data_IF_508534056464
#
_entry.id   IF_508534056464
#
_cell.length_a   1.000
_cell.length_b   1.000
_cell.length_c   1.000
_cell.angle_alpha   90.00
_cell.angle_beta   90.00
_cell.angle_gamma   90.00
#
_symmetry.space_group_name_H-M   'P 1'
#
loop_
_entity.id
_entity.type
_entity.pdbx_description
1 polymer ?
#
# COMPACT_ATOMS: atom_id res chain seq x y z
N UNK A 1 53.45 46.12 21.58
CA UNK A 1 52.34 45.27 22.13
C UNK A 1 51.03 45.56 22.23
N UNK A 2 50.50 46.84 23.02
CA UNK A 2 48.87 46.62 23.36
C UNK A 2 47.89 46.83 21.86
N UNK A 3 48.80 47.57 21.18
CA UNK A 3 47.96 47.18 19.76
C UNK A 3 47.61 45.87 19.08
N UNK A 4 48.60 44.86 19.11
CA UNK A 4 48.76 43.60 18.66
C UNK A 4 47.56 42.68 19.00
N UNK A 5 47.74 43.04 21.13
CA UNK A 5 46.66 42.82 21.85
C UNK A 5 45.12 43.04 21.35
N UNK A 6 45.17 44.24 21.52
CA UNK A 6 43.54 44.51 20.87
C UNK A 6 43.26 44.26 19.67
N UNK A 7 43.83 43.61 18.54
CA UNK A 7 43.37 42.83 17.11
C UNK A 7 43.34 41.80 17.63
N UNK A 8 44.47 40.99 18.63
CA UNK A 8 43.59 39.51 18.57
C UNK A 8 42.94 38.97 19.16
N UNK A 9 41.81 39.92 20.34
CA UNK A 9 40.68 40.07 20.87
C UNK A 9 39.69 40.06 20.11
N UNK A 10 39.95 41.56 18.80
CA UNK A 10 38.91 41.54 17.93
C UNK A 10 38.59 40.52 17.00
N UNK A 11 39.66 39.72 16.98
CA UNK A 11 39.44 38.49 15.71
C UNK A 11 38.93 37.83 16.86
N UNK A 12 39.14 37.29 17.76
CA UNK A 12 38.70 36.11 18.55
C UNK A 12 36.77 36.44 19.24
N UNK A 13 36.69 37.87 18.88
CA UNK A 13 35.01 37.96 19.33
C UNK A 13 34.65 37.70 17.81
N UNK A 14 34.95 38.28 16.69
CA UNK A 14 34.46 37.93 15.52
C UNK A 14 34.05 36.45 15.02
N UNK A 15 35.22 35.75 15.33
CA UNK A 15 35.63 33.88 15.02
C UNK A 15 34.08 33.26 16.12
N UNK A 16 34.35 33.90 17.52
CA UNK A 16 32.65 33.44 18.46
C UNK A 16 31.63 34.19 17.71
N UNK A 17 31.07 35.22 17.51
CA UNK A 17 29.92 35.25 16.38
C UNK A 17 29.54 34.98 15.89
N UNK A 18 30.16 33.90 14.55
CA UNK A 18 30.58 33.43 13.62
C UNK A 18 29.74 32.26 14.00
N UNK A 19 29.90 31.37 14.94
CA UNK A 19 28.85 30.13 15.60
C UNK A 19 27.51 30.43 15.00
N UNK A 20 27.28 30.50 13.71
CA UNK A 20 25.42 30.57 13.44
C UNK A 20 24.89 29.13 14.57
N UNK A 21 24.22 29.55 15.11
CA UNK A 21 23.16 28.36 15.95
C UNK A 21 22.77 27.54 14.75
N UNK A 22 23.37 26.17 15.17
CA UNK A 22 22.67 25.13 14.14
C UNK A 22 21.32 25.45 14.95
N UNK A 23 20.83 25.86 13.14
CA UNK A 23 19.15 26.10 13.13
C UNK A 23 18.88 24.87 12.95
N UNK A 24 18.23 24.36 13.96
CA UNK A 24 17.64 22.89 13.77
C UNK A 24 16.78 23.03 12.23
N UNK A 25 17.61 22.63 11.14
CA UNK A 25 16.73 22.55 9.82
C UNK A 25 15.55 21.53 10.06
N UNK A 26 14.66 22.46 9.59
CA UNK A 26 12.82 21.67 10.04
C UNK A 26 12.23 21.47 8.64
N UNK A 27 11.84 20.74 8.25
CA UNK A 27 12.02 19.77 6.57
C UNK A 27 10.94 19.62 6.32
N UNK A 28 9.87 20.38 5.22
CA UNK A 28 8.72 19.92 4.95
C UNK A 28 8.97 18.84 3.60
N UNK A 29 8.35 17.82 3.07
CA UNK A 29 8.66 17.22 1.97
C UNK A 29 6.92 17.03 1.39
N UNK A 30 6.79 16.98 0.72
CA UNK A 30 5.73 16.23 -0.58
C UNK A 30 5.66 15.10 -1.04
N UNK A 31 5.47 13.92 -0.77
CA UNK A 31 5.78 12.24 -1.09
C UNK A 31 4.37 12.56 -1.82
N UNK A 32 4.19 11.54 -3.54
CA UNK A 32 3.09 10.43 -3.59
C UNK A 32 3.58 9.09 -3.25
N UNK A 33 2.59 8.73 -3.44
CA UNK A 33 2.63 7.27 -3.19
C UNK A 33 1.95 6.13 -4.42
N UNK A 34 2.53 5.68 -5.26
CA UNK A 34 1.37 4.49 -6.01
C UNK A 34 1.35 3.49 -5.48
N UNK A 35 0.15 2.64 -5.70
CA UNK A 35 -0.05 1.23 -5.32
C UNK A 35 -1.07 1.05 -6.34
N UNK A 36 -0.60 0.29 -7.18
CA UNK A 36 -0.93 -0.40 -8.32
C UNK A 36 -1.94 0.55 -9.60
N UNK A 37 -1.06 1.49 -9.69
CA UNK A 37 -1.27 2.30 -10.41
C UNK A 37 -1.80 4.02 -10.04
N UNK A 38 -2.77 3.64 -8.47
CA UNK A 38 -3.45 4.77 -8.10
C UNK A 38 -2.35 5.83 -7.05
N UNK A 39 -2.53 6.76 -6.84
CA UNK A 39 -1.62 7.70 -6.38
C UNK A 39 -2.28 8.26 -5.04
N UNK A 40 -1.64 8.25 -4.26
CA UNK A 40 -2.18 9.28 -3.42
C UNK A 40 -1.00 10.04 -2.69
N UNK A 41 -1.28 11.45 -2.14
CA UNK A 41 -0.36 12.82 -1.86
C UNK A 41 -0.64 12.72 -0.28
N UNK A 42 0.66 12.41 0.33
CA UNK A 42 1.11 12.90 1.78
C UNK A 42 1.97 14.21 1.72
N UNK A 43 1.68 14.81 2.98
CA UNK A 43 2.70 15.98 3.26
C UNK A 43 3.58 15.57 4.50
N UNK A 44 4.91 15.48 4.67
CA UNK A 44 5.73 15.06 5.50
C UNK A 44 6.37 16.47 6.56
N UNK A 45 5.88 16.71 7.62
CA UNK A 45 7.25 17.97 8.20
C UNK A 45 7.79 17.25 9.31
N UNK A 46 9.36 17.50 9.68
CA UNK A 46 10.64 17.10 10.15
C UNK A 46 10.76 17.82 11.09
N UNK A 47 11.22 17.68 12.57
CA UNK A 47 11.51 18.78 13.38
C UNK A 47 12.24 18.15 14.25
N UNK A 48 13.89 18.10 14.42
CA UNK A 48 14.89 17.15 14.93
C UNK A 48 14.25 15.88 15.07
N UNK A 49 13.98 15.07 15.71
CA UNK A 49 13.57 13.06 16.03
C UNK A 49 12.31 13.05 15.86
N UNK A 50 11.45 14.12 15.79
CA UNK A 50 9.95 13.96 15.31
C UNK A 50 9.45 14.35 14.10
N UNK A 51 8.88 13.58 13.47
CA UNK A 51 7.88 13.76 12.44
C UNK A 51 6.25 13.38 12.01
N UNK A 52 5.96 14.30 11.70
CA UNK A 52 4.17 14.20 11.09
C UNK A 52 4.27 13.89 9.61
N UNK A 53 3.45 13.04 9.38
CA UNK A 53 2.61 12.65 8.16
C UNK A 53 1.30 13.04 8.42
N UNK A 54 0.48 14.04 6.96
CA UNK A 54 -0.96 14.32 6.82
C UNK A 54 -0.99 13.75 5.62
N UNK A 55 -2.40 13.70 5.12
CA UNK A 55 -2.43 12.89 4.08
C UNK A 55 -2.47 11.33 3.67
N UNK A 56 -1.83 10.71 2.57
CA UNK A 56 -1.73 9.58 2.15
C UNK A 56 -2.62 8.42 2.36
N UNK A 57 -3.78 8.97 2.34
CA UNK A 57 -5.22 7.98 2.20
C UNK A 57 -5.57 7.68 1.21
N UNK A 58 -5.53 6.29 0.79
CA UNK A 58 -5.70 5.72 -0.39
C UNK A 58 -7.55 5.52 -0.56
N UNK A 59 -8.19 6.05 -1.63
CA UNK A 59 -9.60 5.88 -1.68
C UNK A 59 -10.86 5.72 -1.06
N UNK A 60 -10.21 7.40 -0.40
CA UNK A 60 -11.35 8.09 0.61
C UNK A 60 -11.16 7.51 1.72
N UNK A 61 -10.27 6.22 2.58
CA UNK A 61 -9.83 6.21 3.58
C UNK A 61 -8.71 6.77 3.98
N UNK A 62 -8.90 7.08 5.48
CA UNK A 62 -7.49 7.61 5.78
C UNK A 62 -6.56 9.18 5.47
N UNK A 63 -7.62 10.24 4.73
CA UNK A 63 -7.39 11.29 4.45
C UNK A 63 -7.39 11.74 5.69
N UNK A 64 -8.44 12.00 6.76
CA UNK A 64 -8.16 12.93 7.76
C UNK A 64 -7.48 11.93 8.95
N UNK A 65 -6.82 11.44 8.89
CA UNK A 65 -5.91 10.79 9.27
C UNK A 65 -4.59 11.33 9.13
N UNK A 66 -4.05 11.60 10.20
CA UNK A 66 -2.13 12.40 10.66
C UNK A 66 -1.42 11.29 11.66
N UNK A 67 -0.13 10.87 11.21
CA UNK A 67 0.79 10.35 12.27
C UNK A 67 1.62 11.19 12.86
N UNK A 68 2.13 11.35 13.52
CA UNK A 68 3.05 11.71 14.47
C UNK A 68 3.86 10.83 14.95
N UNK A 69 5.28 10.51 14.28
CA UNK A 69 6.40 9.82 15.07
C UNK A 69 6.91 10.71 16.22
N UNK A 70 7.37 10.14 17.29
CA UNK A 70 7.97 11.12 18.73
C UNK A 70 9.10 10.19 18.58
N UNK A 71 10.08 10.05 18.05
CA UNK A 71 11.04 9.00 17.76
C UNK A 71 12.21 9.25 19.74
N UNK A 72 12.33 10.52 19.83
CA UNK A 72 12.46 10.53 21.38
C UNK A 72 11.82 10.21 22.25
N UNK A 73 10.64 10.31 21.87
CA UNK A 73 9.89 9.40 23.18
C UNK A 73 9.20 7.96 22.87
N UNK A 74 9.96 7.33 21.99
CA UNK A 74 9.69 5.86 21.46
C UNK A 74 7.98 5.84 20.97
N UNK A 75 7.72 6.56 20.94
CA UNK A 75 6.13 6.56 19.98
C UNK A 75 5.34 6.88 19.08
N UNK A 76 4.49 6.30 18.24
CA UNK A 76 3.75 7.25 17.05
C UNK A 76 2.58 7.38 18.03
N UNK A 77 1.75 8.51 17.26
CA UNK A 77 0.77 8.81 17.38
C UNK A 77 -0.27 9.26 16.58
N UNK A 78 -1.73 8.47 16.43
CA UNK A 78 -2.07 8.01 15.38
C UNK A 78 -3.34 9.57 15.67
N UNK A 79 -3.66 10.54 14.62
CA UNK A 79 -4.72 11.27 14.94
C UNK A 79 -5.67 11.26 14.20
N UNK A 80 -7.24 11.14 14.04
CA UNK A 80 -8.16 11.61 13.36
C UNK A 80 -8.48 12.39 13.68
N UNK A 81 -8.10 13.87 12.36
CA UNK A 81 -8.57 15.47 12.40
C UNK A 81 -9.60 15.57 12.38
N UNK A 82 -10.90 14.91 11.77
CA UNK A 82 -12.04 15.23 11.95
C UNK A 82 -12.58 15.19 13.35
N UNK A 83 -12.99 13.49 13.76
CA UNK A 83 -13.42 13.66 14.94
C UNK A 83 -12.64 14.21 16.37
N UNK A 84 -11.33 14.49 16.03
CA UNK A 84 -10.41 15.20 17.23
C UNK A 84 -10.32 13.90 18.13
N UNK A 85 -9.95 12.50 17.72
CA UNK A 85 -9.29 11.72 18.45
C UNK A 85 -8.18 11.24 18.33
N UNK A 86 -7.06 10.41 19.19
CA UNK A 86 -5.83 10.05 19.29
C UNK A 86 -5.28 9.07 19.88
N UNK A 87 -4.66 8.14 19.31
CA UNK A 87 -4.15 6.46 19.18
C UNK A 87 -2.95 6.75 19.56
N UNK A 88 -2.56 6.16 20.58
CA UNK A 88 -0.57 6.37 21.30
C UNK A 88 -0.73 4.71 20.97
N UNK A 89 0.56 4.72 20.13
CA UNK A 89 1.39 3.21 19.59
C UNK A 89 2.80 3.38 19.93
N UNK A 90 3.25 2.42 21.55
CA UNK A 90 4.46 2.81 21.63
C UNK A 90 5.51 1.92 20.44
N UNK A 91 6.52 2.43 20.29
CA UNK A 91 7.89 1.30 19.29
C UNK A 91 7.77 -0.20 19.91
N UNK A 92 7.81 -0.17 21.28
CA UNK A 92 8.14 -1.88 21.91
C UNK A 92 6.96 -1.84 22.71
N UNK A 93 6.19 -3.15 22.90
CA UNK A 93 5.49 -4.22 23.93
C UNK A 93 6.46 -5.14 24.34
N UNK A 94 7.15 -5.18 25.28
CA UNK A 94 8.04 -6.35 25.84
C UNK A 94 8.22 -7.92 25.33
N UNK A 95 8.14 -7.89 24.06
CA UNK A 95 8.36 -9.43 23.68
C UNK A 95 8.86 -9.91 22.32
N UNK A 96 9.93 -8.86 21.98
CA UNK A 96 10.97 -8.90 21.16
C UNK A 96 11.97 -9.25 20.99
N UNK A 97 12.65 -10.43 20.56
CA UNK A 97 13.94 -10.97 20.38
C UNK A 97 14.31 -10.67 19.15
N UNK A 98 15.36 -9.64 18.97
CA UNK A 98 16.06 -9.19 17.91
C UNK A 98 17.54 -9.66 18.18
N UNK A 99 17.88 -10.53 17.29
CA UNK A 99 19.40 -10.98 16.99
C UNK A 99 19.92 -10.18 16.02
N UNK A 100 20.94 -9.48 15.91
CA UNK A 100 22.19 -8.88 15.44
C UNK A 100 23.14 -9.85 15.01
N UNK A 101 22.66 -10.37 13.66
CA UNK A 101 23.83 -11.39 13.07
C UNK A 101 25.34 -10.66 12.86
N UNK A 102 25.98 -9.43 12.72
CA UNK A 102 26.54 -9.07 12.42
C UNK A 102 27.35 -8.52 13.42
N UNK A 103 26.73 -8.89 14.64
CA UNK A 103 27.66 -8.33 16.01
C UNK A 103 27.73 -9.52 16.60
N UNK A 104 29.53 -10.03 16.87
CA UNK A 104 29.63 -11.88 17.29
C UNK A 104 28.86 -12.06 18.60
N UNK A 105 28.09 -12.99 18.78
CA UNK A 105 27.40 -13.29 19.80
C UNK A 105 28.89 -13.19 21.43
N UNK A 106 28.54 -12.01 22.27
CA UNK A 106 29.18 -11.84 23.32
C UNK A 106 28.51 -13.06 24.25
N UNK A 107 29.15 -13.56 24.69
CA UNK A 107 28.63 -15.15 25.85
C UNK A 107 28.40 -14.11 26.66
N UNK A 108 27.02 -14.05 27.06
CA UNK A 108 26.62 -13.69 28.03
C UNK A 108 26.98 -14.77 29.23
N UNK A 109 27.29 -15.10 30.33
CA UNK A 109 27.30 -15.65 31.24
C UNK A 109 26.28 -15.22 31.94
N UNK A 110 25.16 -16.56 32.25
CA UNK A 110 24.45 -16.28 33.04
C UNK A 110 22.72 -16.02 33.28
N UNK A 111 22.71 -15.37 32.44
CA UNK A 111 20.88 -14.54 32.85
C UNK A 111 20.18 -15.39 33.33
N UNK A 112 19.97 -15.15 34.88
CA UNK A 112 18.70 -16.40 35.60
C UNK A 112 17.67 -16.57 34.95
N UNK A 113 17.28 -17.91 35.22
CA UNK A 113 16.45 -18.47 33.95
C UNK A 113 14.85 -17.63 34.36
N UNK A 114 14.35 -16.89 33.41
CA UNK A 114 13.25 -16.50 33.28
C UNK A 114 12.09 -17.81 33.65
N UNK A 115 11.71 -17.09 35.04
CA UNK A 115 10.69 -18.25 35.24
C UNK A 115 9.76 -18.52 34.10
N UNK A 116 8.72 -19.66 34.06
CA UNK A 116 8.01 -20.06 33.09
C UNK A 116 6.97 -19.45 32.93
N UNK A 117 6.70 -18.12 32.34
CA UNK A 117 5.64 -17.24 31.54
C UNK A 117 4.70 -18.41 31.12
N UNK A 118 3.49 -18.18 31.49
CA UNK A 118 2.73 -19.71 31.26
C UNK A 118 2.87 -19.46 29.64
N UNK A 119 2.24 -20.68 29.17
CA UNK A 119 1.96 -21.25 28.16
C UNK A 119 1.29 -20.29 27.01
N UNK A 120 2.13 -19.80 26.53
CA UNK A 120 1.90 -19.10 25.32
C UNK A 120 1.37 -19.75 24.05
N UNK A 121 -0.16 -19.51 23.83
CA UNK A 121 -0.50 -20.97 22.84
C UNK A 121 -0.15 -19.64 21.57
N UNK A 122 0.39 -20.12 20.57
CA UNK A 122 1.30 -19.38 19.13
C UNK A 122 2.80 -19.95 18.71
N UNK A 123 2.80 -19.62 17.52
CA UNK A 123 3.81 -20.01 16.82
C UNK A 123 4.71 -18.73 16.77
N UNK A 124 5.95 -18.98 16.23
CA UNK A 124 6.98 -18.23 16.00
C UNK A 124 7.50 -17.46 14.36
N UNK A 125 6.89 -16.30 14.03
CA UNK A 125 7.15 -15.75 13.15
C UNK A 125 8.59 -14.86 13.10
N UNK A 126 9.77 -15.94 12.25
CA UNK A 126 10.88 -15.13 11.61
C UNK A 126 11.22 -14.44 10.62
N UNK A 127 11.57 -13.34 11.13
CA UNK A 127 11.98 -11.89 10.25
C UNK A 127 13.33 -12.25 10.00
N UNK A 128 13.49 -11.93 8.95
CA UNK A 128 15.05 -11.11 8.34
C UNK A 128 15.07 -10.29 7.36
N UNK A 129 16.19 -9.31 8.11
CA UNK A 129 15.96 -7.82 7.88
C UNK A 129 17.63 -7.78 7.13
N UNK A 130 17.52 -7.10 5.86
CA UNK A 130 19.07 -6.52 5.21
C UNK A 130 18.75 -5.28 5.04
N UNK A 131 19.57 -4.57 5.18
CA UNK A 131 20.03 -3.16 4.81
C UNK A 131 21.20 -3.08 3.95
N UNK A 132 21.39 -2.82 2.62
CA UNK A 132 22.67 -2.78 2.14
C UNK A 132 22.63 -1.54 1.67
N UNK A 133 23.88 -0.56 1.71
CA UNK A 133 24.12 0.83 0.60
C UNK A 133 24.79 0.39 -0.09
N UNK A 134 24.70 0.22 -1.34
CA UNK A 134 25.40 -0.13 -2.78
C UNK A 134 26.51 0.80 -3.02
N UNK A 135 26.99 1.93 -2.17
CA UNK A 135 28.17 2.97 -2.03
C UNK A 135 27.75 3.89 -3.29
N UNK A 136 26.38 3.60 -4.01
CA UNK A 136 25.93 4.90 -5.21
C UNK A 136 25.73 6.16 -4.59
N UNK A 137 25.97 7.05 -5.18
CA UNK A 137 25.73 8.71 -4.41
C UNK A 137 24.89 9.55 -5.44
N UNK A 138 23.97 10.09 -5.46
CA UNK A 138 24.09 11.81 -6.58
C UNK A 138 23.35 12.59 -5.51
N UNK A 139 23.02 13.81 -6.02
CA UNK A 139 22.84 14.99 -5.77
C UNK A 139 21.64 15.43 -5.90
N UNK A 140 20.48 15.78 -4.67
CA UNK A 140 19.34 16.06 -5.13
C UNK A 140 18.75 16.76 -4.01
N UNK A 141 17.99 17.79 -4.36
CA UNK A 141 17.64 18.80 -3.37
C UNK A 141 18.98 19.88 -2.29
N UNK A 142 20.07 19.46 -3.10
CA UNK A 142 21.71 19.67 -1.63
C UNK A 142 21.57 19.02 -0.93
N UNK A 143 21.16 17.82 -1.26
CA UNK A 143 21.22 16.46 -0.37
C UNK A 143 21.93 15.69 -0.70
N UNK A 144 23.21 14.81 -0.91
CA UNK A 144 23.48 13.53 -0.98
C UNK A 144 22.70 12.27 -0.56
N UNK A 145 22.29 11.77 -1.88
CA UNK A 145 21.13 10.81 -1.64
C UNK A 145 21.80 9.46 -2.28
N UNK A 146 21.43 8.70 -1.33
CA UNK A 146 22.60 7.39 -0.99
C UNK A 146 21.20 5.93 -1.45
N UNK A 147 22.12 5.25 -2.75
CA UNK A 147 21.26 3.85 -2.88
C UNK A 147 21.66 2.93 -1.66
N UNK A 148 20.23 2.69 -1.52
CA UNK A 148 19.84 1.59 -0.46
C UNK A 148 19.21 0.66 -0.84
N UNK A 149 19.29 -0.33 -0.83
CA UNK A 149 18.62 -1.89 -1.12
C UNK A 149 18.49 -2.25 -0.19
N UNK A 150 17.01 -2.74 0.28
CA UNK A 150 16.80 -3.80 1.66
C UNK A 150 15.78 -5.16 1.21
N UNK A 151 15.95 -6.10 1.53
CA UNK A 151 15.51 -7.50 2.04
C UNK A 151 14.70 -7.84 3.01
N UNK A 152 13.69 -7.86 2.69
CA UNK A 152 13.11 -8.25 3.93
C UNK A 152 12.28 -10.00 3.81
N UNK A 153 12.20 -11.14 4.99
CA UNK A 153 11.62 -11.88 4.80
C UNK A 153 10.47 -12.29 5.70
N UNK A 154 9.67 -12.35 5.96
CA UNK A 154 8.72 -12.81 6.96
C UNK A 154 8.29 -14.59 6.71
N UNK A 155 8.88 -15.53 7.35
CA UNK A 155 8.95 -16.74 8.05
C UNK A 155 7.72 -17.28 8.98
N UNK A 156 6.08 -17.68 9.21
CA UNK A 156 5.77 -18.39 9.91
C UNK A 156 6.20 -19.84 10.37
N UNK A 157 6.12 -20.23 11.73
CA UNK A 157 6.02 -21.61 12.03
C UNK A 157 4.59 -22.26 11.48
N UNK A 158 5.20 -23.35 11.62
CA UNK A 158 3.38 -24.22 11.39
C UNK A 158 2.30 -23.53 12.19
N UNK A 159 2.50 -23.25 13.98
CA UNK A 159 1.79 -23.13 14.53
C UNK A 159 1.64 -21.52 14.75
N UNK A 160 1.86 -20.68 13.98
CA UNK A 160 1.62 -19.31 13.71
C UNK A 160 0.21 -19.04 13.31
N UNK A 161 -0.78 -17.87 14.04
CA UNK A 161 -1.83 -17.85 13.87
C UNK A 161 -2.40 -16.55 13.50
N UNK A 162 -1.32 -15.99 13.29
CA UNK A 162 -1.65 -14.25 12.85
C UNK A 162 -0.75 -14.11 10.90
N UNK A 163 0.02 -15.02 10.99
CA UNK A 163 0.50 -15.49 9.55
C UNK A 163 -0.03 -16.74 9.16
N UNK A 164 0.03 -17.27 7.92
CA UNK A 164 0.21 -18.62 7.16
C UNK A 164 1.25 -18.69 6.45
N UNK A 165 1.46 -17.67 5.14
CA UNK A 165 2.00 -17.30 4.26
C UNK A 165 3.29 -16.69 4.41
N UNK A 166 4.31 -17.20 3.91
CA UNK A 166 5.69 -16.38 3.80
C UNK A 166 5.34 -15.07 3.58
N UNK A 167 6.13 -13.71 3.40
CA UNK A 167 5.74 -12.84 3.08
C UNK A 167 7.79 -12.21 2.54
N UNK A 168 7.83 -11.62 1.39
CA UNK A 168 9.09 -10.91 0.91
C UNK A 168 9.09 -9.82 0.39
N UNK A 169 9.92 -9.00 1.03
CA UNK A 169 9.61 -7.15 0.91
C UNK A 169 10.50 -6.98 0.42
N UNK A 170 10.58 -6.73 -1.21
CA UNK A 170 12.20 -6.02 -1.61
C UNK A 170 12.19 -4.95 -1.52
N UNK A 171 13.02 -4.08 -1.15
CA UNK A 171 12.97 -2.21 -1.24
C UNK A 171 14.09 -1.86 -1.96
N UNK A 172 13.89 -1.21 -3.10
CA UNK A 172 15.06 -0.90 -4.04
C UNK A 172 14.44 0.95 -3.64
N UNK A 173 15.45 1.83 -3.44
CA UNK A 173 15.38 3.36 -3.27
C UNK A 173 16.57 4.19 -3.13
N UNK A 174 16.32 5.17 -3.34
CA UNK A 174 17.06 6.73 -3.28
C UNK A 174 16.73 7.15 -1.72
N UNK A 175 18.07 7.36 -0.94
CA UNK A 175 17.46 7.95 0.66
C UNK A 175 18.16 9.27 0.73
N UNK A 176 17.89 10.36 1.39
CA UNK A 176 18.69 11.04 2.29
C UNK A 176 18.41 10.88 3.62
N UNK A 177 19.57 11.32 3.99
CA UNK A 177 19.86 11.65 5.68
C UNK A 177 19.55 12.69 5.70
N UNK A 178 18.40 13.37 6.58
CA UNK A 178 17.60 14.68 7.38
C UNK A 178 18.98 14.86 8.56
N UNK A 179 19.60 15.79 8.38
CA UNK A 179 20.06 16.33 10.18
C UNK A 179 19.11 16.05 11.05
N UNK A 180 19.62 15.69 12.18
CA UNK A 180 18.81 15.63 13.52
C UNK A 180 17.75 14.56 13.86
N UNK A 181 17.12 14.17 12.97
CA UNK A 181 16.02 13.25 12.38
C UNK A 181 16.88 11.47 12.65
N UNK A 182 16.39 10.78 13.54
CA UNK A 182 16.51 9.88 13.74
C UNK A 182 16.05 8.74 14.66
N UNK A 183 15.06 7.77 14.15
CA UNK A 183 14.07 6.52 14.21
C UNK A 183 14.40 5.65 13.78
N UNK A 184 14.52 4.26 15.08
CA UNK A 184 14.99 3.36 15.34
C UNK A 184 13.79 2.83 13.92
N UNK A 185 14.84 1.73 13.37
CA UNK A 185 13.78 0.99 12.32
C UNK A 185 12.75 0.19 13.28
N UNK A 186 11.84 0.65 12.91
CA UNK A 186 10.56 -0.15 12.85
C UNK A 186 10.95 -2.26 12.13
N UNK A 187 11.01 -2.79 13.02
CA UNK A 187 10.89 -4.22 12.35
C UNK A 187 9.73 -5.03 12.29
N UNK A 188 8.56 -4.26 12.81
CA UNK A 188 7.29 -5.04 12.75
C UNK A 188 6.66 -4.70 11.50
N UNK A 189 6.06 -5.68 10.85
CA UNK A 189 5.14 -4.91 9.73
C UNK A 189 4.02 -4.23 10.56
N UNK A 190 3.77 -3.00 9.41
CA UNK A 190 2.67 -2.24 10.36
C UNK A 190 1.48 -3.32 10.42
N UNK A 191 0.33 -3.00 10.85
CA UNK A 191 -1.17 -4.21 11.41
C UNK A 191 -1.62 -3.58 9.65
N UNK A 192 -1.36 -2.87 8.67
CA UNK A 192 -1.96 -2.67 7.83
C UNK A 192 -1.42 -3.75 6.71
N UNK A 193 -0.22 -4.22 7.13
CA UNK A 193 0.47 -5.39 6.34
C UNK A 193 -0.35 -6.71 6.36
N UNK A 194 -0.81 -6.93 7.50
CA UNK A 194 -1.77 -8.04 8.04
C UNK A 194 -3.21 -8.19 6.88
N UNK A 195 -3.22 -9.48 6.63
CA UNK A 195 -5.02 -9.84 5.72
C UNK A 195 -5.89 -9.28 7.30
N UNK A 196 -6.86 -8.37 6.47
CA UNK A 196 -7.90 -7.82 7.60
C UNK A 196 -8.89 -8.30 7.99
N UNK A 197 -8.63 -10.18 7.06
CA UNK A 197 -9.72 -11.58 8.10
C UNK A 197 -9.25 -11.81 8.98
N UNK A 198 -7.85 -12.06 9.37
CA UNK A 198 -7.47 -13.17 10.46
C UNK A 198 -8.08 -12.04 11.70
N UNK A 199 -9.38 -12.34 12.64
CA UNK A 199 -9.49 -12.06 13.69
C UNK A 199 -8.55 -12.32 15.09
N UNK A 200 -7.62 -11.29 15.67
CA UNK A 200 -7.01 -12.04 16.35
C UNK A 200 -7.41 -13.14 17.78
N UNK A 201 -7.53 -14.06 17.44
CA UNK A 201 -7.72 -15.09 18.24
C UNK A 201 -7.09 -14.31 19.43
N UNK A 202 -8.14 -14.33 20.95
CA UNK A 202 -7.45 -13.53 22.08
C UNK A 202 -6.40 -14.44 22.58
N UNK A 203 -6.64 -15.66 22.50
CA UNK A 203 -5.59 -16.81 23.07
C UNK A 203 -4.72 -17.46 22.45
N UNK A 204 -4.15 -16.82 21.39
CA UNK A 204 -2.96 -17.31 20.23
C UNK A 204 -2.37 -15.83 19.87
N UNK A 205 -1.08 -15.91 20.47
CA UNK A 205 -0.07 -14.85 20.66
C UNK A 205 1.40 -15.81 20.08
N UNK A 206 1.27 -15.29 18.73
CA UNK A 206 2.81 -15.40 18.11
C UNK A 206 4.01 -14.66 18.83
N UNK A 207 4.94 -15.20 18.87
CA UNK A 207 6.74 -14.74 18.94
C UNK A 207 6.87 -14.26 17.89
N UNK A 208 7.71 -13.01 17.60
CA UNK A 208 8.25 -12.62 17.03
C UNK A 208 9.77 -12.26 16.70
N UNK A 209 10.18 -13.15 16.25
CA UNK A 209 11.94 -12.97 16.05
C UNK A 209 12.44 -12.60 15.01
N UNK A 210 13.15 -10.84 15.25
CA UNK A 210 13.79 -10.40 14.19
C UNK A 210 15.02 -10.47 13.97
N UNK A 211 15.34 -11.25 13.11
CA UNK A 211 17.06 -11.05 12.33
C UNK A 211 17.52 -10.34 11.65
N UNK A 212 18.52 -9.45 12.06
CA UNK A 212 18.64 -8.10 11.13
C UNK A 212 20.57 -8.58 11.02
N UNK A 213 20.58 -8.27 9.99
CA UNK A 213 21.93 -7.71 9.02
C UNK A 213 22.06 -6.94 8.43
N UNK A 214 23.64 -6.06 8.01
CA UNK A 214 23.90 -4.81 7.66
C UNK A 214 24.07 -3.48 8.44
N UNK A 215 24.56 -2.76 8.30
CA UNK A 215 24.63 -1.61 9.18
C UNK A 215 24.24 -0.67 8.38
N UNK A 216 23.66 -0.78 7.46
CA UNK A 216 22.64 0.59 6.72
C UNK A 216 21.90 1.59 7.60
N UNK A 217 21.58 2.63 7.66
CA UNK A 217 20.47 3.33 7.54
C UNK A 217 19.77 3.92 6.85
N UNK A 218 18.34 3.65 6.81
CA UNK A 218 17.10 3.84 5.54
C UNK A 218 17.42 5.23 4.84
N UNK A 219 16.98 6.01 5.93
CA UNK A 219 16.83 7.39 5.48
C UNK A 219 15.74 8.08 5.30
N UNK A 220 15.61 8.94 4.56
CA UNK A 220 14.47 9.72 3.83
C UNK A 220 13.86 9.11 2.60
N UNK A 221 13.15 8.74 2.28
CA UNK A 221 13.06 8.04 0.67
C UNK A 221 12.93 9.52 -0.52
N UNK A 222 13.82 9.60 -1.24
CA UNK A 222 13.45 10.08 -3.05
C UNK A 222 12.72 9.38 -3.48
N UNK A 223 12.92 8.29 -4.17
CA UNK A 223 12.48 7.71 -4.88
C UNK A 223 12.33 6.07 -3.99
N UNK A 224 11.50 5.32 -3.98
CA UNK A 224 11.67 4.02 -3.61
C UNK A 224 10.11 3.10 -4.22
N UNK A 225 10.77 2.11 -4.56
CA UNK A 225 10.12 0.99 -5.31
C UNK A 225 10.17 -0.02 -4.06
N UNK A 226 9.17 -0.68 -3.70
CA UNK A 226 8.65 -1.55 -2.95
C UNK A 226 7.84 -3.07 -3.51
N UNK A 227 8.54 -3.84 -3.50
CA UNK A 227 7.66 -5.17 -4.21
C UNK A 227 7.55 -6.25 -2.77
N UNK A 228 6.46 -6.47 -2.93
CA UNK A 228 5.90 -7.18 -1.76
C UNK A 228 5.16 -8.27 -2.33
N UNK A 229 6.11 -9.49 -2.01
CA UNK A 229 5.77 -11.14 -2.76
C UNK A 229 5.10 -11.61 -1.19
N UNK A 230 3.73 -12.56 -1.79
CA UNK A 230 3.06 -13.12 -0.88
C UNK A 230 2.98 -14.38 -1.13
N UNK A 231 2.62 -15.55 -0.58
CA UNK A 231 2.62 -16.83 -0.83
C UNK A 231 3.77 -17.82 -0.35
N UNK A 232 3.12 -19.36 -0.10
CA UNK A 232 4.08 -20.27 0.38
C UNK A 232 4.97 -20.72 -0.93
N UNK A 233 5.81 -21.68 -0.51
CA UNK A 233 6.12 -22.61 -1.40
C UNK A 233 4.79 -23.42 -1.53
N UNK A 234 4.41 -23.28 -3.09
CA UNK A 234 3.66 -24.27 -3.88
C UNK A 234 2.44 -23.80 -4.45
N UNK A 235 1.95 -22.30 -3.59
CA UNK A 235 0.80 -21.80 -3.97
C UNK A 235 0.97 -20.28 -4.92
N UNK A 236 -0.07 -19.82 -5.53
CA UNK A 236 0.03 -18.77 -6.34
C UNK A 236 1.19 -17.63 -6.08
N UNK A 237 1.97 -16.81 -6.34
CA UNK A 237 2.48 -15.53 -5.78
C UNK A 237 1.65 -14.77 -6.20
N UNK A 238 1.10 -13.58 -4.89
CA UNK A 238 0.82 -12.53 -5.30
C UNK A 238 1.92 -11.50 -5.46
N UNK A 239 2.12 -10.51 -6.55
CA UNK A 239 3.41 -9.73 -6.52
C UNK A 239 2.66 -8.21 -5.98
N UNK A 240 2.59 -7.87 -5.55
CA UNK A 240 2.27 -6.37 -5.12
C UNK A 240 3.30 -5.03 -5.46
N UNK A 241 3.58 -3.91 -6.01
CA UNK A 241 4.20 -3.08 -5.72
C UNK A 241 3.42 -1.70 -5.86
N UNK A 242 4.75 -1.37 -4.64
CA UNK A 242 4.29 0.38 -3.98
C UNK A 242 5.51 1.23 -5.10
N UNK A 243 4.99 2.57 -5.26
CA UNK A 243 6.15 3.50 -5.30
C UNK A 243 5.68 4.40 -4.86
N UNK A 244 7.33 5.46 -4.22
CA UNK A 244 6.84 6.50 -3.50
C UNK A 244 8.13 7.43 -4.62
N UNK A 245 7.41 8.69 -4.57
CA UNK A 245 8.32 9.91 -4.86
C UNK A 245 8.46 11.33 -4.28
N UNK A 246 9.34 11.50 -3.61
CA UNK A 246 9.33 12.87 -3.09
C UNK A 246 9.24 14.02 -3.99
N UNK A 247 7.97 14.68 -4.34
CA UNK A 247 7.95 15.60 -4.90
C UNK A 247 8.82 16.72 -4.84
N UNK A 248 8.33 17.63 -3.42
CA UNK A 248 9.31 18.64 -2.98
C UNK A 248 9.62 18.29 -1.95
N UNK A 249 11.04 19.20 -1.27
CA UNK A 249 11.63 19.46 0.10
C UNK A 249 12.59 20.93 0.05
N UNK A 250 11.38 21.46 0.96
CA UNK A 250 11.93 22.34 1.30
C UNK A 250 12.50 22.86 3.18
N UNK A 251 13.18 23.35 3.59
CA UNK A 251 13.54 24.37 4.65
C UNK A 251 12.73 25.05 5.23
N UNK A 252 11.99 25.02 5.81
CA UNK A 252 10.77 26.11 7.17
C UNK A 252 11.00 26.14 8.30
N UNK A 253 10.86 27.36 8.61
CA UNK A 253 10.14 27.42 10.05
C UNK A 253 8.98 26.13 10.39
N UNK A 254 8.69 25.11 11.40
CA UNK A 254 8.18 24.77 11.71
C UNK A 254 6.93 24.76 13.44
N UNK A 255 5.82 24.61 13.44
CA UNK A 255 5.46 25.07 14.78
C UNK A 255 5.65 23.64 15.32
N UNK A 256 6.52 23.85 16.43
CA UNK A 256 6.38 22.76 17.32
C UNK A 256 4.79 21.64 17.81
N UNK A 257 4.02 22.95 17.60
CA UNK A 257 2.71 21.82 18.16
C UNK A 257 2.26 21.47 17.08
N UNK A 258 2.75 21.08 15.67
CA UNK A 258 2.60 20.13 14.47
C UNK A 258 2.84 18.61 15.31
N UNK A 259 3.46 18.32 16.14
CA UNK A 259 4.79 17.96 16.68
C UNK A 259 4.20 17.39 17.93
N UNK A 260 2.50 17.96 18.46
CA UNK A 260 2.62 17.63 20.10
C UNK A 260 0.87 17.14 19.46
N UNK A 261 0.37 16.40 20.95
CA UNK A 261 -1.15 15.96 20.85
C UNK A 261 -1.56 17.63 20.59
N UNK A 262 -2.83 17.77 19.51
CA UNK A 262 -3.56 18.93 19.28
C UNK A 262 -4.38 19.53 20.95
N UNK A 263 -4.50 20.63 21.54
CA UNK A 263 -5.38 20.54 22.41
C UNK A 263 -6.83 20.11 21.86
N UNK A 264 -7.95 19.52 22.51
CA UNK A 264 -9.19 19.11 23.00
C UNK A 264 -9.68 17.63 21.80
N UNK A 265 -8.26 16.55 21.72
CA UNK A 265 -8.48 15.82 21.31
C UNK A 265 -8.54 14.57 22.65
N UNK A 266 -9.35 13.33 22.09
CA UNK A 266 -9.70 12.29 23.46
C UNK A 266 -8.32 11.57 22.88
N UNK A 267 -8.21 10.37 23.98
CA UNK A 267 -7.62 9.28 23.55
C UNK A 267 -9.04 7.95 23.52
N UNK A 268 -8.43 6.99 22.84
CA UNK A 268 -8.89 6.08 22.16
C UNK A 268 -8.58 4.72 22.59
N UNK A 269 -8.90 4.07 22.81
CA UNK A 269 -8.38 2.50 23.43
C UNK A 269 -7.57 1.61 22.48
N UNK A 270 -8.46 1.89 21.40
CA UNK A 270 -7.67 1.06 19.69
C UNK A 270 -7.72 1.98 18.63
N UNK A 271 -6.83 1.83 17.94
CA UNK A 271 -6.55 1.96 17.03
C UNK A 271 -8.04 2.24 15.53
N UNK A 272 -8.86 1.37 15.91
CA UNK A 272 -10.13 1.00 15.09
C UNK A 272 -11.57 2.23 15.43
N UNK A 273 -11.16 2.44 17.02
CA UNK A 273 -11.62 3.82 17.20
C UNK A 273 -11.66 5.26 16.27
N UNK A 274 -10.15 5.01 16.25
CA UNK A 274 -10.08 6.50 15.51
C UNK A 274 -10.25 6.13 13.37
N UNK A 275 -10.64 5.34 13.25
CA UNK A 275 -11.06 5.20 11.65
C UNK A 275 -12.43 5.66 11.44
N UNK A 276 -12.70 6.57 10.47
CA UNK A 276 -14.08 6.82 10.05
C UNK A 276 -14.31 5.29 9.19
N UNK A 277 -16.10 4.75 9.63
CA UNK A 277 -16.21 4.22 8.79
C UNK A 277 -16.14 4.42 7.78
N UNK A 278 -15.86 3.68 6.46
CA UNK A 278 -15.77 4.64 5.32
C UNK A 278 -16.74 5.74 4.70
N UNK A 279 -16.64 6.96 4.59
CA UNK A 279 -17.40 7.99 4.33
C UNK A 279 -17.73 7.88 2.78
N UNK A 280 -18.59 7.09 2.48
CA UNK A 280 -19.03 6.99 1.28
C UNK A 280 -19.39 8.26 0.80
N UNK A 281 -19.58 9.06 0.71
CA UNK A 281 -20.33 10.60 0.66
C UNK A 281 -19.04 11.47 0.35
N UNK A 282 -17.93 11.49 1.19
CA UNK A 282 -16.68 12.08 0.50
C UNK A 282 -15.63 10.93 -0.56
N UNK A 283 -16.07 9.76 -0.70
CA UNK A 283 -15.64 9.08 -1.84
C UNK A 283 -16.26 9.29 -3.09
N UNK A 284 -17.73 9.75 -3.13
CA UNK A 284 -18.49 10.19 -4.03
C UNK A 284 -18.27 11.66 -4.42
N UNK A 285 -17.71 12.19 -3.72
CA UNK A 285 -17.24 13.87 -3.63
C UNK A 285 -16.16 13.90 -4.56
N UNK A 286 -15.22 13.01 -4.62
CA UNK A 286 -14.07 13.45 -4.94
C UNK A 286 -13.44 12.29 -6.29
N UNK A 287 -15.14 11.27 -6.68
CA UNK A 287 -15.04 10.65 -8.47
C UNK A 287 -16.64 11.35 -8.59
N UNK A 288 -16.55 12.74 -9.18
CA UNK A 288 -17.67 13.47 -9.47
C UNK A 288 -18.30 12.37 -10.76
N UNK A 289 -19.45 12.21 -10.13
CA UNK A 289 -20.55 11.62 -10.95
C UNK A 289 -20.69 9.78 -11.12
N UNK A 290 -20.47 9.03 -10.11
CA UNK A 290 -20.91 8.09 -9.97
C UNK A 290 -21.87 7.89 -8.92
N UNK A 291 -23.12 7.04 -9.20
CA UNK A 291 -24.02 6.66 -8.06
C UNK A 291 -23.63 6.59 -7.03
N UNK A 292 -24.52 7.07 -5.91
CA UNK A 292 -24.11 6.78 -4.16
C UNK A 292 -24.79 5.16 -4.27
N UNK A 293 -25.77 4.34 -5.27
CA UNK A 293 -25.86 2.86 -4.93
C UNK A 293 -25.12 2.65 -5.87
N UNK A 294 -24.39 2.52 -6.92
CA UNK A 294 -22.95 1.62 -7.48
C UNK A 294 -22.18 1.70 -6.09
N UNK A 295 -21.77 2.88 -5.33
CA UNK A 295 -20.75 2.73 -4.39
C UNK A 295 -21.45 1.67 -3.38
N UNK A 296 -22.21 1.97 -3.12
CA UNK A 296 -22.80 0.92 -1.55
C UNK A 296 -22.69 -0.49 -2.67
N UNK A 297 -22.98 -0.61 -3.92
CA UNK A 297 -22.96 -2.39 -4.09
C UNK A 297 -21.48 -2.48 -4.52
N UNK A 298 -20.30 -2.03 -4.50
CA UNK A 298 -18.48 -1.98 -4.61
C UNK A 298 -18.67 -1.91 -3.12
N UNK A 299 -18.76 -1.58 -2.02
CA UNK A 299 -18.20 -1.95 -0.52
C UNK A 299 -19.09 -3.04 0.19
N UNK A 300 -19.76 -3.20 -0.27
CA UNK A 300 -20.16 -4.81 0.57
C UNK A 300 -20.22 -5.95 -0.22
N UNK A 301 -19.16 -5.95 -1.19
CA UNK A 301 -18.79 -6.89 -1.85
C UNK A 301 -17.22 -7.48 -1.62
N UNK A 302 -16.44 -6.65 -0.77
CA UNK A 302 -15.10 -7.20 -0.68
C UNK A 302 -15.34 -7.40 0.39
N UNK A 303 -16.42 -8.36 1.34
CA UNK A 303 -16.38 -9.68 2.65
C UNK A 303 -17.89 -9.87 3.07
N UNK A 304 -18.27 -10.20 1.90
CA UNK A 304 -19.68 -11.25 2.09
C UNK A 304 -19.36 -12.31 2.04
N UNK A 305 -19.06 -13.20 2.55
CA UNK A 305 -18.84 -14.63 3.42
C UNK A 305 -20.52 -14.88 3.34
N UNK A 306 -21.20 -13.91 3.45
CA UNK A 306 -23.36 -14.38 3.39
C UNK A 306 -23.36 -13.44 2.26
N UNK A 307 -24.36 -14.43 1.58
CA UNK A 307 -25.23 -13.93 0.28
C UNK A 307 -26.57 -13.06 1.02
N UNK A 308 -26.84 -12.48 0.57
CA UNK A 308 -27.92 -11.55 0.96
C UNK A 308 -29.35 -12.57 0.31
N UNK A 309 -30.37 -12.28 1.37
CA UNK A 309 -31.41 -13.18 0.80
C UNK A 309 -32.09 -11.91 -0.11
N UNK A 310 -32.64 -12.76 -1.50
CA UNK A 310 -32.98 -12.15 -2.80
C UNK A 310 -32.20 -11.29 -3.47
N UNK A 311 -31.26 -11.78 -3.26
CA UNK A 311 -30.02 -11.23 -4.24
C UNK A 311 -29.26 -12.63 -5.24
N UNK A 312 -29.24 -12.24 -6.60
CA UNK A 312 -28.39 -12.72 -7.20
C UNK A 312 -27.35 -12.70 -7.28
N UNK A 313 -26.48 -13.81 -7.06
CA UNK A 313 -25.26 -13.72 -7.02
C UNK A 313 -24.15 -14.43 -8.19
N UNK A 314 -23.33 -13.58 -8.74
CA UNK A 314 -22.34 -14.38 -9.78
C UNK A 314 -21.31 -14.72 -9.49
N UNK A 315 -20.55 -15.86 -9.73
CA UNK A 315 -19.51 -15.83 -9.50
C UNK A 315 -18.48 -15.61 -10.94
N UNK A 316 -18.04 -14.63 -10.99
CA UNK A 316 -17.08 -14.48 -11.91
C UNK A 316 -15.46 -14.97 -12.21
N UNK A 317 -15.27 -15.31 -13.44
CA UNK A 317 -13.78 -16.53 -13.48
C UNK A 317 -13.21 -15.10 -13.65
N UNK A 318 -11.99 -15.42 -13.89
CA UNK A 318 -10.99 -14.78 -14.79
C UNK A 318 -11.02 -14.80 -16.66
N UNK A 319 -11.22 -13.57 -16.79
CA UNK A 319 -10.96 -13.59 -18.39
C UNK A 319 -10.39 -14.44 -18.76
N UNK A 320 -10.53 -15.13 -19.80
CA UNK A 320 -8.97 -15.63 -21.00
C UNK A 320 -9.32 -14.59 -22.13
N UNK A 321 -8.32 -15.56 -22.79
CA UNK A 321 -7.75 -15.03 -24.05
C UNK A 321 -6.29 -14.80 -24.82
N UNK A 322 -5.74 -14.31 -26.02
CA UNK A 322 -4.26 -13.79 -26.29
C UNK A 322 -3.42 -13.65 -25.28
N UNK A 323 -2.33 -14.15 -25.37
CA UNK A 323 -1.27 -13.36 -24.82
C UNK A 323 -1.18 -12.01 -23.99
N UNK A 324 -1.92 -10.87 -24.42
CA UNK A 324 -2.03 -9.92 -24.28
C UNK A 324 -3.28 -9.44 -22.95
N UNK A 325 -3.89 -10.50 -22.69
CA UNK A 325 -5.32 -10.27 -21.76
C UNK A 325 -4.73 -10.08 -20.23
N UNK A 326 -4.72 -8.96 -19.43
CA UNK A 326 -4.34 -9.26 -17.87
C UNK A 326 -5.84 -9.56 -17.40
N UNK A 327 -5.69 -10.68 -17.27
CA UNK A 327 -6.89 -11.17 -16.75
C UNK A 327 -7.69 -11.10 -15.17
N UNK A 328 -6.77 -10.88 -14.41
CA UNK A 328 -6.93 -10.49 -12.79
C UNK A 328 -7.44 -8.89 -12.82
N UNK A 329 -7.17 -7.98 -13.23
CA UNK A 329 -7.37 -6.72 -13.44
C UNK A 329 -8.61 -6.72 -13.80
N UNK A 330 -9.19 -7.42 -15.32
CA UNK A 330 -10.30 -7.30 -15.52
C UNK A 330 -11.28 -8.19 -15.33
N UNK A 331 -11.10 -9.23 -14.15
CA UNK A 331 -11.86 -9.96 -13.34
C UNK A 331 -12.80 -8.85 -12.33
N UNK A 332 -11.73 -8.08 -11.49
CA UNK A 332 -11.80 -7.26 -10.38
C UNK A 332 -12.78 -6.12 -11.17
N UNK A 333 -12.28 -6.00 -12.79
CA UNK A 333 -12.97 -4.64 -12.94
C UNK A 333 -14.56 -5.23 -13.36
N UNK A 334 -14.91 -6.64 -13.85
CA UNK A 334 -16.05 -7.20 -14.28
C UNK A 334 -17.14 -7.19 -13.05
N UNK A 335 -16.67 -7.83 -11.72
CA UNK A 335 -16.99 -8.16 -10.41
C UNK A 335 -17.47 -6.75 -9.73
N UNK A 336 -17.38 -5.63 -10.49
CA UNK A 336 -17.93 -4.24 -10.24
C UNK A 336 -18.69 -3.83 -10.96
N UNK A 337 -18.60 -4.30 -12.52
CA UNK A 337 -19.60 -3.56 -13.07
C UNK A 337 -20.68 -4.63 -13.38
N UNK A 338 -21.02 -5.74 -12.89
CA UNK A 338 -22.13 -6.95 -12.44
C UNK A 338 -23.04 -6.50 -11.18
N UNK A 339 -22.89 -5.24 -10.70
CA UNK A 339 -23.89 -5.07 -9.56
C UNK A 339 -25.00 -4.63 -9.46
N UNK A 340 -25.53 -5.16 -9.17
CA UNK A 340 -27.13 -3.73 -9.46
C UNK A 340 -28.09 -3.81 -7.67
N UNK A 341 -29.15 -3.48 -8.05
CA UNK A 341 -29.92 -3.65 -7.13
C UNK A 341 -31.04 -4.94 -6.52
N UNK A 342 -30.40 -5.95 -7.79
CA UNK A 342 -30.90 -7.15 -7.71
C UNK A 342 -29.59 -8.36 -8.02
N UNK A 343 -28.36 -7.71 -8.31
CA UNK A 343 -27.09 -9.21 -8.46
C UNK A 343 -26.22 -8.34 -7.96
N UNK A 344 -25.45 -9.48 -7.06
CA UNK A 344 -23.70 -8.99 -6.75
C UNK A 344 -23.37 -9.49 -7.60
N UNK A 345 -21.88 -9.32 -7.59
CA UNK A 345 -20.75 -10.06 -8.06
C UNK A 345 -19.78 -10.29 -7.04
N UNK A 346 -19.32 -12.24 -7.27
CA UNK A 346 -17.58 -12.14 -6.34
C UNK A 346 -16.66 -13.20 -7.31
N UNK A 347 -15.24 -12.56 -7.66
CA UNK A 347 -14.26 -13.32 -7.67
C UNK A 347 -14.36 -14.78 -7.53
N UNK A 348 -14.44 -15.45 -8.32
CA UNK A 348 -14.24 -17.05 -8.35
C UNK A 348 -13.04 -17.82 -8.90
N UNK A 349 -12.80 -19.08 -9.00
CA UNK A 349 -11.62 -19.19 -9.52
C UNK A 349 -11.73 -20.82 -10.02
N UNK A 350 -13.33 -21.47 -9.76
CA UNK A 350 -13.81 -22.26 -9.80
C UNK A 350 -14.83 -22.50 -9.73
N UNK A 351 -15.68 -23.51 -10.25
CA UNK A 351 -16.97 -23.87 -9.54
C UNK A 351 -17.48 -24.26 -8.38
N UNK A 352 -16.81 -25.03 -7.91
CA UNK A 352 -16.72 -25.08 -6.69
C UNK A 352 -16.65 -24.60 -6.03
N UNK A 353 -15.61 -23.54 -6.10
CA UNK A 353 -15.64 -22.06 -5.31
C UNK A 353 -16.95 -21.35 -5.49
N UNK A 354 -17.36 -20.97 -6.86
CA UNK A 354 -18.87 -20.84 -7.03
C UNK A 354 -20.05 -21.09 -6.45
N UNK A 355 -20.24 -22.42 -5.79
CA UNK A 355 -20.73 -23.19 -5.35
C UNK A 355 -21.01 -22.85 -3.60
N UNK A 356 -19.77 -23.02 -3.74
CA UNK A 356 -19.01 -22.81 -2.12
C UNK A 356 -19.59 -21.27 -1.69
N UNK A 357 -19.65 -20.11 -2.14
CA UNK A 357 -20.19 -19.28 -2.46
C UNK A 357 -21.63 -18.80 -2.50
N UNK A 358 -22.07 -19.45 -2.71
CA UNK A 358 -23.64 -19.74 -2.94
C UNK A 358 -23.90 -18.68 -4.09
N UNK A 359 -23.15 -19.13 -5.54
CA UNK A 359 -23.34 -17.76 -6.22
C UNK A 359 -24.97 -18.73 -6.83
N UNK A 360 -25.43 -18.25 -7.93
CA UNK A 360 -26.44 -18.71 -8.28
C UNK A 360 -26.29 -18.93 -9.75
N UNK A 361 -25.21 -18.01 -10.43
CA UNK A 361 -24.35 -18.13 -11.63
C UNK A 361 -22.89 -18.20 -11.77
N UNK A 362 -22.58 -18.66 -12.67
CA UNK A 362 -20.96 -18.48 -12.65
C UNK A 362 -21.31 -17.29 -14.40
N UNK A 363 -19.60 -16.68 -14.36
CA UNK A 363 -19.39 -15.85 -15.81
C UNK A 363 -18.14 -16.29 -16.67
N UNK A 364 -18.02 -16.80 -17.29
CA UNK A 364 -17.03 -17.23 -17.94
C UNK A 364 -16.89 -16.12 -19.15
N UNK A 365 -15.70 -15.19 -19.60
CA UNK A 365 -15.30 -14.87 -20.74
C UNK A 365 -14.19 -14.99 -20.97
N UNK A 366 -13.73 -14.85 -22.37
CA UNK A 366 -13.02 -14.75 -23.22
C UNK A 366 -12.86 -14.51 -24.61
N UNK A 367 -11.39 -13.49 -24.72
CA UNK A 367 -11.34 -12.39 -25.59
C UNK A 367 -10.51 -14.00 -26.74
N UNK A 368 -11.44 -13.72 -27.92
CA UNK A 368 -10.76 -14.12 -29.27
C UNK A 368 -10.17 -13.60 -30.21
N UNK A 369 -10.12 -12.19 -30.05
CA UNK A 369 -9.33 -11.28 -30.87
C UNK A 369 -9.08 -10.05 -30.40
N UNK A 370 -7.87 -9.51 -30.32
CA UNK A 370 -7.48 -8.19 -29.25
C UNK A 370 -6.73 -7.53 -30.79
N UNK A 371 -6.90 -6.51 -32.21
CA UNK A 371 -5.80 -6.45 -33.21
C UNK A 371 -5.91 -4.28 -33.12
N UNK A 372 -4.77 -4.31 -33.11
CA UNK A 372 -4.58 -2.77 -33.50
C UNK A 372 -4.82 -2.55 -34.82
N UNK A 373 -5.69 -1.37 -34.58
CA UNK A 373 -6.48 -1.37 -36.36
C UNK A 373 -5.25 -0.10 -36.52
N UNK A 374 -4.59 -0.92 -37.76
CA UNK A 374 -3.76 0.14 -38.48
C UNK A 374 -3.96 1.06 -39.08
N UNK A 375 -3.69 2.23 -38.79
CA UNK A 375 -4.56 3.45 -39.91
C UNK A 375 -3.53 3.06 -41.21
N UNK A 376 -4.59 2.61 -42.06
CA UNK A 376 -4.79 1.97 -43.36
C UNK A 376 -5.95 3.38 -43.95
N UNK A 377 -5.36 4.08 -44.48
CA UNK A 377 -5.99 5.68 -45.58
C UNK A 377 -4.68 6.41 -45.50
N UNK A 378 -4.01 6.58 -46.61
CA UNK A 378 -3.49 7.83 -47.40
C UNK A 378 -2.45 8.72 -47.30
N UNK A 379 -1.26 8.36 -47.37
CA UNK A 379 -0.56 9.06 -48.03
C UNK A 379 -0.08 10.49 -47.41
N UNK A 380 0.56 10.80 -46.36
CA UNK A 380 1.64 11.81 -45.65
C UNK A 380 2.85 11.38 -44.89
N UNK A 381 3.67 11.17 -46.07
CA UNK A 381 5.38 11.32 -45.40
C UNK A 381 5.45 11.67 -44.10
N UNK A 382 6.12 10.09 -43.79
CA UNK A 382 7.46 10.70 -42.58
C UNK A 382 7.48 12.16 -41.83
N UNK A 383 7.34 12.02 -40.46
CA UNK A 383 7.58 12.82 -39.56
C UNK A 383 8.19 11.01 -38.61
N UNK A 384 9.40 11.15 -38.17
CA UNK A 384 9.84 10.16 -37.06
C UNK A 384 9.80 11.62 -35.75
N UNK A 385 8.95 10.55 -35.24
CA UNK A 385 8.47 11.21 -33.73
C UNK A 385 6.99 10.40 -33.35
N UNK A 386 7.45 9.44 -32.66
CA UNK A 386 6.04 8.34 -32.53
C UNK A 386 5.92 9.10 -30.89
N UNK A 387 5.07 9.95 -30.51
CA UNK A 387 4.57 10.35 -29.42
C UNK A 387 4.27 8.94 -28.86
N UNK A 388 4.45 8.32 -27.98
CA UNK A 388 3.84 6.86 -27.11
C UNK A 388 2.70 7.05 -26.62
N UNK A 389 2.27 8.72 -26.34
CA UNK A 389 0.60 9.19 -26.24
C UNK A 389 -0.63 9.11 -27.44
N UNK A 390 -0.04 8.53 -28.63
CA UNK A 390 -0.95 8.47 -29.67
C UNK A 390 -1.58 7.59 -29.57
N UNK A 391 -3.10 8.07 -29.37
CA UNK A 391 -3.94 7.04 -29.17
C UNK A 391 -4.52 6.07 -30.46
N UNK A 392 -4.15 4.58 -29.87
CA UNK A 392 -4.57 3.74 -30.92
C UNK A 392 -5.82 3.29 -31.07
N UNK A 393 -6.66 2.59 -32.09
CA UNK A 393 -7.85 2.24 -31.99
C UNK A 393 -7.45 0.69 -31.92
N UNK A 394 -8.37 -0.02 -31.34
CA UNK A 394 -8.23 -1.20 -31.13
C UNK A 394 -9.93 -2.42 -31.57
N UNK A 395 -9.34 -3.40 -32.36
CA UNK A 395 -10.98 -4.28 -32.93
C UNK A 395 -10.71 -5.37 -31.89
N UNK A 396 -11.70 -5.35 -31.05
CA UNK A 396 -11.96 -6.27 -29.63
C UNK A 396 -12.95 -7.49 -29.72
N UNK A 397 -12.68 -8.42 -30.08
CA UNK A 397 -13.62 -10.11 -30.29
C UNK A 397 -13.87 -10.70 -28.32
N UNK A 398 -15.05 -10.62 -27.88
CA UNK A 398 -15.04 -11.23 -27.03
C UNK A 398 -16.07 -11.91 -26.43
N UNK A 399 -16.37 -13.52 -26.38
CA UNK A 399 -17.47 -13.66 -26.00
C UNK A 399 -17.74 -14.12 -24.38
N UNK A 400 -18.89 -13.21 -23.44
CA UNK A 400 -19.51 -13.79 -22.15
C UNK A 400 -20.15 -15.21 -22.33
N UNK A 401 -20.08 -16.10 -21.40
CA UNK A 401 -21.37 -17.43 -20.79
C UNK A 401 -21.46 -17.37 -19.41
N UNK A 402 -22.96 -17.08 -19.32
CA UNK A 402 -23.58 -17.07 -18.08
C UNK A 402 -24.30 -18.22 -18.03
N UNK A 403 -23.61 -19.01 -16.98
CA UNK A 403 -24.64 -20.59 -17.15
C UNK A 403 -25.23 -20.57 -15.24
N UNK A 404 -26.36 -21.55 -15.33
CA UNK A 404 -26.83 -21.23 -13.88
C UNK A 404 -26.47 -22.34 -13.25
N UNK A 405 -25.76 -22.73 -11.94
CA UNK A 405 -24.96 -23.32 -11.81
C UNK A 405 -26.20 -24.57 -10.91
N UNK A 406 -27.32 -24.11 -10.59
CA UNK A 406 -28.04 -25.26 -10.21
C UNK A 406 -28.24 -26.27 -11.36
N UNK A 407 -28.06 -26.16 -11.99
CA UNK A 407 -28.82 -27.25 -13.51
C UNK A 407 -27.86 -27.02 -14.63
N UNK A 408 -26.82 -26.33 -14.74
CA UNK A 408 -25.98 -25.56 -15.67
C UNK A 408 -26.45 -24.76 -17.00
N UNK A 409 -27.51 -25.02 -16.83
CA UNK A 409 -28.26 -24.29 -18.47
C UNK A 409 -27.39 -23.44 -18.63
N UNK A 410 -26.84 -22.61 -19.73
CA UNK A 410 -26.39 -21.52 -20.09
C UNK A 410 -27.46 -20.54 -20.56
N UNK A 411 -27.58 -19.51 -20.09
CA UNK A 411 -28.85 -18.43 -19.55
C UNK A 411 -28.91 -17.27 -20.60
N UNK A 412 -27.43 -17.06 -20.75
CA UNK A 412 -26.63 -15.90 -21.81
C UNK A 412 -25.51 -16.31 -22.39
N UNK A 413 -25.22 -15.93 -24.13
CA UNK A 413 -23.90 -16.19 -24.38
C UNK A 413 -23.80 -14.70 -24.95
N UNK A 414 -23.61 -13.87 -24.53
CA UNK A 414 -23.01 -12.93 -25.63
C UNK A 414 -22.10 -12.46 -26.48
N UNK A 415 -22.02 -12.44 -27.72
CA UNK A 415 -20.80 -12.03 -28.27
C UNK A 415 -20.75 -10.56 -28.43
N UNK A 416 -19.44 -10.34 -28.25
CA UNK A 416 -19.03 -8.67 -27.85
C UNK A 416 -17.73 -8.38 -28.96
N UNK A 417 -18.72 -7.53 -30.22
CA UNK A 417 -17.43 -7.30 -31.31
C UNK A 417 -17.63 -5.76 -31.55
N UNK A 418 -16.38 -5.05 -31.38
CA UNK A 418 -16.31 -3.33 -31.35
C UNK A 418 -14.79 -2.67 -31.65
N UNK A 419 -15.13 -1.72 -31.87
CA UNK A 419 -13.42 -1.11 -32.26
C UNK A 419 -13.59 0.11 -31.12
N UNK A 420 -12.60 0.01 -30.69
CA UNK A 420 -12.22 0.88 -28.86
C UNK A 420 -11.25 2.00 -29.25
N UNK A 421 -10.96 3.19 -28.79
CA UNK A 421 -10.02 4.07 -28.64
C UNK A 421 -9.16 3.89 -27.48
N UNK A 422 -7.86 4.13 -27.26
CA UNK A 422 -7.78 4.24 -26.25
C UNK A 422 -6.30 3.55 -26.24
N UNK A 423 -5.71 2.78 -24.70
CA UNK A 423 -4.72 1.80 -24.62
C UNK A 423 -5.60 1.03 -24.45
N UNK A 424 -4.82 -0.40 -24.98
CA UNK A 424 -5.74 -1.90 -24.86
C UNK A 424 -6.22 -2.31 -23.59
N UNK A 425 -6.17 -1.83 -22.29
CA UNK A 425 -6.44 -2.11 -21.57
C UNK A 425 -8.09 -1.36 -20.86
N UNK A 426 -7.59 -0.28 -21.87
CA UNK A 426 -9.21 0.62 -21.75
C UNK A 426 -9.94 0.27 -22.70
N UNK A 427 -9.27 -0.37 -23.64
CA UNK A 427 -10.42 -1.06 -24.98
C UNK A 427 -11.23 -2.47 -24.36
N UNK A 428 -10.43 -2.78 -23.70
CA UNK A 428 -10.51 -4.15 -23.06
C UNK A 428 -11.87 -3.73 -22.29
N UNK A 429 -11.55 -2.87 -21.01
CA UNK A 429 -12.49 -2.50 -20.09
C UNK A 429 -13.59 -2.11 -20.74
N UNK A 430 -13.86 -1.59 -21.69
CA UNK A 430 -15.29 -1.07 -22.45
C UNK A 430 -15.78 -1.62 -23.09
N UNK A 431 -15.11 -3.00 -24.10
CA UNK A 431 -15.98 -4.47 -24.52
C UNK A 431 -16.69 -5.06 -22.94
N UNK A 432 -15.53 -5.23 -21.88
CA UNK A 432 -16.35 -5.94 -20.91
C UNK A 432 -17.94 -4.73 -19.84
N UNK A 433 -17.78 -3.71 -20.13
CA UNK A 433 -18.29 -3.06 -20.06
C UNK A 433 -20.13 -2.88 -20.42
N UNK A 434 -20.08 -2.94 -21.89
CA UNK A 434 -21.13 -3.47 -22.55
C UNK A 434 -21.71 -5.14 -22.58
N UNK A 435 -20.71 -5.57 -22.25
CA UNK A 435 -21.08 -7.40 -21.52
C UNK A 435 -21.48 -7.48 -20.25
N UNK A 436 -21.52 -6.57 -19.20
CA UNK A 436 -21.98 -6.38 -17.71
C UNK A 436 -23.07 -6.12 -18.38
N UNK A 437 -23.54 -4.85 -19.00
CA UNK A 437 -24.61 -4.52 -19.19
C UNK A 437 -25.63 -5.58 -19.66
N UNK A 438 -25.18 -6.09 -20.95
CA UNK A 438 -26.20 -7.54 -21.28
C UNK A 438 -26.45 -8.60 -20.18
N UNK A 439 -25.34 -8.84 -19.55
CA UNK A 439 -25.83 -9.74 -18.14
C UNK A 439 -27.16 -9.68 -17.22
N UNK A 440 -26.51 -8.21 -16.68
CA UNK A 440 -27.55 -7.43 -15.63
C UNK A 440 -28.87 -6.83 -16.68
N UNK A 441 -29.03 -7.00 -18.04
CA UNK A 441 -30.12 -6.50 -18.13
C UNK A 441 -31.55 -8.20 -18.51
N UNK A 442 -30.71 -9.26 -18.62
CA UNK A 442 -31.18 -10.61 -18.49
C UNK A 442 -31.78 -11.36 -17.29
N UNK A 443 -31.18 -10.47 -16.31
CA UNK A 443 -30.96 -11.06 -14.59
C UNK A 443 -32.20 -10.07 -14.38
N UNK A 444 -32.77 -8.99 -14.74
CA UNK A 444 -33.70 -8.01 -14.76
C UNK A 444 -35.33 -9.03 -14.43
#
# INVERSE_FOLDING_TARGET
>A
MKRVFFFLIALIIVVLSASSPARAQQYKLKQTTSVMGMKSESTIYVKGMRKRTEGGGMMGMGANLATIEQCDLQRSIKLNTQKKLYFIEPFSKNQEEVIDEDVKPVAVKTKPATTPVTTQKGGTITMWYNISDTGERKKVWGFTARHVWTYQKMKPSADACTMKDSIIIKTDGWYIDLPQFNCPVQYKPSRSMMPPNEQQKPDCIDKFVTRRSGKGKLGFPITETRTIIMGGQGAQTSEFKTDIETLELTTMKLDSMLFEIPPGYTEVKSETELQDKMDINAMIKQYGNVDANEINAAMNGVNSGEKKPGMIRIGVYQPTGDQQVQGQPLQEYLVLNLRSDKAEAIAVNSEEEAKEKKCDYSLATDFTKIKSASKVGGLLKAIKNSDPNAASSFNIEAGMTLIKLQDGSVRLQPKLDGKYEGKVEEAEKRVLEEGARQVLKELK
#
